data_IF_247675726075
#
_entry.id   IF_247675726075
#
_cell.length_a   1.000
_cell.length_b   1.000
_cell.length_c   1.000
_cell.angle_alpha   90.00
_cell.angle_beta   90.00
_cell.angle_gamma   90.00
#
_symmetry.space_group_name_H-M   'P 1'
#
loop_
_entity.id
_entity.type
_entity.pdbx_description
1 polymer ?
#
# COMPACT_ATOMS: atom_id res chain seq x y z
N UNK A 1 15.68 13.57 -26.93
CA UNK A 1 16.51 12.83 -26.16
C UNK A 1 15.59 12.56 -24.66
N UNK A 2 15.87 13.52 -24.15
CA UNK A 2 15.40 13.20 -22.23
C UNK A 2 14.17 12.92 -22.12
N UNK A 3 13.00 13.75 -23.09
CA UNK A 3 12.03 13.28 -23.42
C UNK A 3 10.97 11.86 -23.45
N UNK A 4 12.12 11.06 -24.02
CA UNK A 4 12.18 9.44 -23.73
C UNK A 4 13.03 8.24 -23.10
N UNK A 5 12.28 7.64 -22.88
CA UNK A 5 12.95 6.26 -21.87
C UNK A 5 13.98 5.93 -22.14
N UNK A 6 15.20 5.68 -21.99
CA UNK A 6 16.29 4.98 -22.96
C UNK A 6 16.12 3.25 -22.23
N UNK A 7 14.98 2.55 -22.12
CA UNK A 7 14.73 1.68 -21.42
C UNK A 7 13.07 1.22 -21.65
N UNK A 8 12.48 0.36 -22.43
CA UNK A 8 11.32 0.32 -22.39
C UNK A 8 10.67 0.05 -20.51
N UNK A 9 11.58 -0.72 -19.65
CA UNK A 9 10.98 -0.40 -18.65
C UNK A 9 12.10 0.79 -17.93
N UNK A 10 10.85 1.84 -17.00
CA UNK A 10 12.04 3.12 -16.94
C UNK A 10 12.61 2.55 -15.16
N UNK A 11 14.04 2.72 -15.33
CA UNK A 11 14.62 2.55 -14.57
C UNK A 11 14.56 3.27 -12.84
N UNK A 12 14.10 4.43 -13.25
CA UNK A 12 13.68 5.67 -12.13
C UNK A 12 12.24 4.18 -11.21
N UNK A 13 11.17 3.53 -12.01
CA UNK A 13 10.38 2.96 -11.60
C UNK A 13 10.05 1.58 -11.58
N UNK A 14 11.29 0.87 -12.45
CA UNK A 14 10.80 -0.75 -12.47
C UNK A 14 12.46 -1.01 -12.35
N UNK A 15 12.59 -2.37 -11.75
CA UNK A 15 13.51 -3.00 -11.74
C UNK A 15 13.78 -4.26 -12.90
N UNK A 16 14.08 -4.32 -14.02
CA UNK A 16 13.55 -5.19 -15.19
C UNK A 16 12.08 -5.80 -15.79
N UNK A 17 11.53 -4.49 -15.33
CA UNK A 17 9.81 -4.86 -15.67
C UNK A 17 9.24 -4.84 -14.47
N UNK A 18 9.64 -5.22 -13.19
CA UNK A 18 9.05 -5.78 -12.32
C UNK A 18 8.65 -4.16 -11.36
N UNK A 19 7.74 -3.86 -11.09
CA UNK A 19 8.01 -2.45 -10.18
C UNK A 19 8.54 -2.62 -8.71
N UNK A 20 9.17 -1.15 -8.66
CA UNK A 20 10.23 -0.84 -7.50
C UNK A 20 9.27 -0.58 -6.36
N UNK A 21 9.62 -1.21 -5.15
CA UNK A 21 8.84 -1.39 -3.96
C UNK A 21 9.64 -0.71 -2.91
N UNK A 22 8.44 0.41 -1.91
CA UNK A 22 9.45 0.99 -1.32
C UNK A 22 10.43 0.26 0.03
N UNK A 23 11.30 0.65 -0.12
CA UNK A 23 12.14 -0.42 1.25
C UNK A 23 11.82 0.01 2.91
N UNK A 24 11.10 1.04 3.12
CA UNK A 24 10.63 1.45 3.96
C UNK A 24 9.18 2.01 4.39
N UNK A 25 7.99 1.53 4.05
CA UNK A 25 6.90 2.36 3.92
C UNK A 25 6.30 2.97 5.18
N UNK A 26 6.72 2.72 6.16
CA UNK A 26 6.43 2.97 7.81
C UNK A 26 7.03 4.46 8.01
N UNK A 27 7.95 4.86 6.93
CA UNK A 27 8.78 5.88 7.34
C UNK A 27 7.78 7.27 7.12
N UNK A 28 7.26 7.42 6.12
CA UNK A 28 6.06 8.28 6.20
C UNK A 28 5.17 8.57 7.72
N UNK A 29 4.83 7.71 8.20
CA UNK A 29 4.23 7.93 9.41
C UNK A 29 4.97 7.88 10.45
N UNK A 30 6.03 7.58 10.46
CA UNK A 30 7.31 8.29 11.15
C UNK A 30 7.35 9.49 11.11
N UNK A 31 7.67 10.36 10.21
CA UNK A 31 7.83 11.49 9.92
C UNK A 31 6.50 12.63 10.19
N UNK A 32 5.27 11.81 9.89
CA UNK A 32 4.18 12.59 10.26
C UNK A 32 4.04 12.79 11.81
N UNK A 33 4.35 11.35 12.71
CA UNK A 33 3.91 11.61 14.30
C UNK A 33 5.53 12.44 14.81
N UNK A 34 6.27 12.67 14.22
CA UNK A 34 7.43 13.60 15.14
C UNK A 34 6.70 14.42 15.63
N UNK A 35 5.62 15.08 14.99
CA UNK A 35 4.62 16.08 16.45
C UNK A 35 3.72 15.85 16.86
N UNK A 36 3.47 14.61 16.87
CA UNK A 36 2.02 14.15 17.70
C UNK A 36 2.32 13.14 18.97
N UNK A 37 1.36 13.57 20.00
CA UNK A 37 1.74 12.37 21.13
C UNK A 37 1.20 11.41 20.70
N UNK A 38 1.30 10.06 22.08
CA UNK A 38 0.94 8.77 21.81
C UNK A 38 -0.68 9.29 22.17
N UNK A 39 -1.62 8.22 21.54
CA UNK A 39 -2.95 8.80 22.41
C UNK A 39 -3.10 7.74 24.02
N UNK A 40 -4.07 8.11 24.69
CA UNK A 40 -4.12 7.98 26.14
C UNK A 40 -3.98 6.29 25.96
N UNK A 41 -3.70 6.29 27.73
CA UNK A 41 -3.75 4.60 27.85
C UNK A 41 -5.08 4.33 27.82
N UNK A 42 -5.13 2.86 27.62
CA UNK A 42 -6.17 1.85 27.61
C UNK A 42 -7.02 2.36 29.52
N UNK A 43 -8.73 2.00 28.88
CA UNK A 43 -9.11 2.29 29.92
C UNK A 43 -8.74 0.99 30.83
N UNK A 44 -9.13 1.11 32.18
CA UNK A 44 -8.60 -0.05 33.05
C UNK A 44 -10.11 -0.86 33.25
N UNK A 45 -11.36 -0.32 32.80
CA UNK A 45 -12.86 -0.79 33.01
C UNK A 45 -13.28 -1.34 31.61
N UNK A 46 -14.64 -1.98 31.99
CA UNK A 46 -15.23 -2.30 30.70
C UNK A 46 -15.90 -0.86 30.23
N UNK A 47 -15.62 -0.75 28.50
CA UNK A 47 -16.24 0.66 27.75
C UNK A 47 -18.03 0.11 27.24
N UNK A 48 -18.66 0.61 27.31
CA UNK A 48 -19.81 -0.07 26.86
C UNK A 48 -20.08 0.70 25.47
N UNK A 49 -19.36 1.77 25.05
CA UNK A 49 -18.90 2.42 23.86
C UNK A 49 -17.84 1.94 22.87
N UNK A 50 -16.80 1.37 23.43
CA UNK A 50 -16.10 0.96 22.76
C UNK A 50 -15.99 -0.40 21.88
N UNK A 51 -14.76 -0.38 20.55
CA UNK A 51 -14.88 -1.17 19.78
C UNK A 51 -13.51 -1.47 19.71
N UNK A 52 -12.93 -2.81 19.10
CA UNK A 52 -11.89 -3.03 18.68
C UNK A 52 -11.59 -3.52 17.42
N UNK A 53 -11.12 -3.18 16.48
CA UNK A 53 -10.92 -3.87 15.02
C UNK A 53 -9.86 -4.60 15.25
N UNK A 54 -9.41 -5.59 14.88
CA UNK A 54 -7.87 -6.07 14.15
C UNK A 54 -7.37 -6.60 13.06
N UNK A 55 -6.89 -6.60 12.58
CA UNK A 55 -6.45 -6.61 10.93
C UNK A 55 -6.05 -8.25 11.36
N UNK A 56 -6.57 -9.14 10.64
CA UNK A 56 -6.19 -10.91 10.53
C UNK A 56 -5.43 -11.61 10.31
N UNK A 57 -4.26 -10.73 9.96
CA UNK A 57 -2.94 -11.60 9.35
C UNK A 57 -2.20 -10.54 10.69
N UNK A 58 -2.70 -9.51 11.26
CA UNK A 58 -1.95 -9.29 12.80
C UNK A 58 -2.02 -10.49 13.46
N UNK A 59 -3.45 -11.02 13.72
CA UNK A 59 -3.54 -11.67 14.92
C UNK A 59 -3.32 -13.12 15.00
N UNK A 60 -3.31 -13.62 12.89
CA UNK A 60 -2.26 -14.87 13.15
C UNK A 60 -1.24 -14.91 13.38
N UNK A 61 -0.17 -13.68 13.13
CA UNK A 61 1.06 -12.93 13.43
C UNK A 61 1.49 -13.08 14.71
N UNK A 62 0.82 -12.49 15.59
CA UNK A 62 0.55 -12.03 16.71
C UNK A 62 0.68 -13.60 17.78
N UNK A 63 -0.76 -14.17 17.78
CA UNK A 63 -0.98 -15.58 18.01
C UNK A 63 -1.02 -16.54 17.14
N UNK A 64 0.54 -16.84 17.17
CA UNK A 64 0.68 -18.14 16.59
C UNK A 64 0.28 -19.83 16.96
N UNK A 65 -0.29 -20.46 16.48
CA UNK A 65 -0.86 -21.64 17.12
C UNK A 65 0.46 -22.68 18.11
N UNK A 66 0.02 -22.85 18.97
CA UNK A 66 1.10 -23.94 19.89
C UNK A 66 1.19 -25.37 19.15
N UNK A 67 2.58 -25.92 19.43
CA UNK A 67 2.91 -27.14 18.63
C UNK A 67 1.90 -28.70 18.73
N UNK A 68 1.33 -29.22 17.77
CA UNK A 68 1.01 -29.99 18.14
C UNK A 68 -0.76 -29.77 17.90
N UNK A 69 -1.48 -28.53 18.30
CA UNK A 69 -2.75 -28.34 18.27
C UNK A 69 -3.59 -28.46 16.69
N UNK A 70 -4.91 -28.60 16.96
CA UNK A 70 -5.49 -28.88 15.43
C UNK A 70 -5.92 -27.30 15.49
N UNK A 71 -7.15 -27.28 14.73
CA UNK A 71 -7.24 -25.98 13.83
C UNK A 71 -8.52 -25.53 14.80
N UNK A 72 -8.83 -26.83 15.34
CA UNK A 72 -10.30 -26.82 16.27
C UNK A 72 -9.59 -26.23 17.61
N UNK A 73 -8.39 -26.60 17.86
CA UNK A 73 -7.79 -26.11 19.28
C UNK A 73 -7.10 -24.74 19.14
N UNK A 74 -6.82 -24.19 17.73
CA UNK A 74 -5.88 -23.17 17.80
C UNK A 74 -7.30 -21.92 17.28
N UNK A 75 -8.42 -22.74 17.11
CA UNK A 75 -9.92 -21.14 17.25
C UNK A 75 -9.78 -21.48 18.60
N UNK A 76 -10.04 -22.18 19.54
CA UNK A 76 -10.29 -22.28 20.79
C UNK A 76 -9.73 -21.21 21.65
N UNK A 77 -8.11 -21.50 21.42
CA UNK A 77 -7.29 -20.89 22.07
C UNK A 77 -6.86 -19.29 21.78
N UNK A 78 -7.61 -18.66 20.58
CA UNK A 78 -7.75 -17.56 20.00
C UNK A 78 -9.10 -17.10 21.00
N UNK A 79 -10.56 -18.03 21.16
CA UNK A 79 -11.30 -17.68 21.12
C UNK A 79 -11.47 -17.17 23.15
N UNK A 80 -10.96 -18.29 23.66
CA UNK A 80 -10.62 -18.05 24.96
C UNK A 80 -9.65 -17.14 25.62
N UNK A 81 -8.81 -16.63 24.98
CA UNK A 81 -7.74 -15.73 25.10
C UNK A 81 -7.86 -14.44 24.42
N UNK A 82 -6.78 -14.58 23.37
CA UNK A 82 -6.67 -12.53 22.90
C UNK A 82 -8.38 -11.96 22.74
N UNK A 83 -9.45 -12.84 22.05
CA UNK A 83 -10.59 -12.28 22.14
C UNK A 83 -11.68 -12.04 23.44
N UNK A 84 -11.89 -13.42 24.18
CA UNK A 84 -12.41 -12.87 25.52
C UNK A 84 -11.98 -11.96 26.39
N UNK A 85 -10.62 -11.67 26.00
CA UNK A 85 -9.71 -10.40 26.62
C UNK A 85 -9.85 -8.71 26.64
N UNK A 86 -10.51 -8.89 24.75
CA UNK A 86 -10.27 -7.43 24.56
C UNK A 86 -12.31 -7.40 24.53
N UNK A 87 -13.04 -8.75 24.86
CA UNK A 87 -13.99 -8.34 25.17
C UNK A 87 -14.74 -8.20 26.77
N UNK A 88 -13.66 -8.28 27.88
CA UNK A 88 -13.79 -7.78 28.89
C UNK A 88 -13.98 -6.37 28.90
N UNK A 89 -13.13 -5.69 28.20
CA UNK A 89 -12.75 -4.59 28.40
C UNK A 89 -13.70 -3.42 27.01
N UNK A 90 -14.17 -4.29 26.01
CA UNK A 90 -14.97 -3.22 24.87
C UNK A 90 -16.23 -3.86 24.78
N UNK A 91 -17.43 -3.62 24.13
CA UNK A 91 -18.78 -3.51 23.50
C UNK A 91 -18.45 -4.91 22.66
N UNK A 92 -17.72 -4.54 21.68
CA UNK A 92 -17.36 -4.75 20.35
C UNK A 92 -16.24 -5.49 19.69
N UNK A 93 -15.88 -6.68 19.30
CA UNK A 93 -14.46 -6.62 18.68
C UNK A 93 -14.73 -7.00 17.19
N UNK A 94 -14.04 -7.47 16.41
CA UNK A 94 -14.09 -7.46 14.92
C UNK A 94 -12.83 -8.28 14.27
N UNK A 95 -12.77 -9.09 13.84
CA UNK A 95 -11.63 -9.76 13.23
C UNK A 95 -11.56 -9.35 11.57
N UNK A 96 -11.14 -8.63 10.80
CA UNK A 96 -11.11 -8.32 9.67
C UNK A 96 -10.01 -9.38 8.36
N UNK A 97 -10.33 -10.00 8.24
CA UNK A 97 -9.81 -10.98 7.18
C UNK A 97 -9.80 -10.40 5.69
N UNK A 98 -8.54 -10.31 5.01
CA UNK A 98 -7.84 -10.54 3.49
C UNK A 98 -9.26 -11.06 3.22
N UNK A 99 -9.59 -10.82 1.37
CA UNK A 99 -10.68 -11.94 0.54
C UNK A 99 -9.19 -11.87 -0.45
N UNK A 100 -9.43 -12.72 -0.79
CA UNK A 100 -8.25 -13.18 -2.22
C UNK A 100 -9.31 -13.55 -3.39
N UNK A 101 -9.32 -12.60 -4.52
CA UNK A 101 -9.95 -12.70 -5.15
C UNK A 101 -8.83 -12.95 -6.76
N UNK A 102 -8.94 -14.12 -7.18
CA UNK A 102 -8.43 -14.52 -8.64
C UNK A 102 -8.35 -13.37 -9.97
N UNK A 103 -7.29 -13.07 -10.19
CA UNK A 103 -7.10 -12.04 -11.05
C UNK A 103 -7.17 -10.17 -10.79
N UNK A 104 -7.14 -10.01 -9.69
CA UNK A 104 -7.18 -8.94 -9.16
C UNK A 104 -6.00 -8.10 -9.48
N UNK A 105 -5.59 -7.00 -9.13
CA UNK A 105 -4.46 -6.53 -9.02
C UNK A 105 -3.72 -6.59 -7.81
N UNK A 106 -4.32 -7.16 -6.60
CA UNK A 106 -2.87 -7.70 -5.35
C UNK A 106 -3.19 -9.27 -5.75
N UNK A 107 -3.76 -9.75 -6.70
CA UNK A 107 -3.33 -11.16 -6.70
C UNK A 107 -1.65 -11.04 -7.49
N UNK A 108 -1.61 -10.05 -8.49
CA UNK A 108 -0.70 -10.06 -9.50
C UNK A 108 0.52 -9.55 -8.44
N UNK A 109 0.20 -8.81 -7.37
CA UNK A 109 1.67 -8.31 -6.34
C UNK A 109 1.90 -9.22 -5.66
N UNK A 110 1.19 -10.50 -4.77
CA UNK A 110 1.01 -11.68 -4.16
C UNK A 110 1.96 -12.69 -4.87
N UNK A 111 1.79 -12.52 -6.43
CA UNK A 111 2.36 -14.28 -6.76
C UNK A 111 3.98 -13.83 -6.81
N UNK A 112 4.34 -12.56 -6.46
CA UNK A 112 6.24 -12.31 -6.30
C UNK A 112 6.28 -12.54 -4.83
N UNK A 113 5.54 -12.78 -3.85
CA UNK A 113 5.84 -13.20 -2.66
C UNK A 113 6.72 -14.43 -2.22
N UNK A 114 6.37 -15.29 -2.82
CA UNK A 114 7.13 -16.84 -2.75
C UNK A 114 5.61 -17.75 -2.60
N UNK A 115 6.48 -19.32 -2.63
CA UNK A 115 5.61 -20.42 -2.67
C UNK A 115 5.88 -20.46 -1.13
N UNK A 116 4.68 -20.57 -0.30
CA UNK A 116 4.45 -21.19 0.70
C UNK A 116 4.36 -22.87 1.45
N UNK A 117 4.27 -23.72 1.58
CA UNK A 117 3.92 -24.94 2.35
C UNK A 117 2.38 -24.82 1.77
N UNK A 118 1.74 -25.76 1.35
CA UNK A 118 0.10 -25.77 1.19
C UNK A 118 0.28 -26.92 1.99
N UNK A 119 -0.74 -26.53 3.19
CA UNK A 119 -1.54 -27.42 3.79
C UNK A 119 -3.14 -27.41 3.68
N UNK A 120 -3.89 -28.14 3.61
CA UNK A 120 -5.50 -28.13 4.06
C UNK A 120 -6.04 -27.58 5.46
N UNK A 121 -6.85 -26.87 5.73
CA UNK A 121 -7.67 -26.36 7.00
C UNK A 121 -8.53 -27.45 6.80
N UNK A 122 -8.92 -28.12 8.29
CA UNK A 122 -10.06 -28.95 9.03
C UNK A 122 -9.51 -29.02 10.37
N UNK A 123 -10.25 -29.04 10.93
CA UNK A 123 -10.62 -28.80 12.50
C UNK A 123 -10.01 -29.86 12.82
N UNK A 124 -9.91 -31.13 12.83
CA UNK A 124 -9.38 -32.20 13.17
C UNK A 124 -7.87 -32.51 12.80
N UNK A 125 -6.93 -31.28 11.74
CA UNK A 125 -5.88 -31.78 11.16
C UNK A 125 -5.09 -31.04 12.33
N UNK A 126 -3.93 -31.01 12.44
CA UNK A 126 -2.55 -30.68 12.80
C UNK A 126 -2.31 -29.13 12.65
N UNK A 127 -2.02 -27.95 13.08
CA UNK A 127 -1.28 -26.81 12.45
C UNK A 127 0.22 -26.78 11.89
N UNK A 128 0.39 -26.62 11.34
CA UNK A 128 1.92 -26.87 10.63
C UNK A 128 2.77 -26.26 11.68
N UNK A 129 3.96 -27.00 11.92
CA UNK A 129 5.25 -26.48 12.68
C UNK A 129 5.94 -24.90 12.32
N UNK A 130 5.69 -24.99 10.66
CA UNK A 130 6.40 -24.17 10.25
C UNK A 130 5.15 -22.85 9.97
N UNK A 131 4.66 -21.83 10.82
CA UNK A 131 3.63 -21.66 10.71
C UNK A 131 3.38 -20.38 9.87
N UNK A 132 4.61 -19.37 9.54
CA UNK A 132 4.95 -18.30 8.74
C UNK A 132 5.38 -18.69 7.57
N UNK A 133 5.60 -20.07 6.97
CA UNK A 133 5.43 -20.90 5.55
C UNK A 133 4.68 -21.30 5.17
N UNK A 134 3.28 -21.08 6.04
CA UNK A 134 2.21 -21.95 5.72
C UNK A 134 1.24 -20.60 5.58
N UNK A 135 1.87 -19.32 6.19
CA UNK A 135 1.03 -17.98 6.08
C UNK A 135 1.41 -17.40 4.43
N UNK A 136 2.86 -17.95 3.83
CA UNK A 136 2.78 -17.82 2.54
C UNK A 136 1.82 -17.90 1.55
N UNK A 137 1.14 -19.44 1.69
CA UNK A 137 0.14 -19.81 0.49
C UNK A 137 -1.13 -19.14 0.82
N UNK A 138 -1.34 -18.48 -0.57
CA UNK A 138 -2.72 -17.75 -0.36
C UNK A 138 -3.79 -18.36 0.05
N UNK A 139 -3.85 -20.12 -0.62
CA UNK A 139 -5.09 -20.87 -0.53
C UNK A 139 -4.88 -21.25 0.97
N UNK A 140 -3.87 -21.37 1.74
CA UNK A 140 -4.11 -21.89 3.10
C UNK A 140 -4.52 -20.47 3.62
N UNK A 141 -4.20 -19.17 3.25
CA UNK A 141 -4.93 -18.30 4.46
C UNK A 141 -6.56 -18.01 3.93
N UNK A 142 -6.92 -18.42 3.09
CA UNK A 142 -7.99 -18.00 2.13
C UNK A 142 -8.81 -19.48 2.80
N UNK A 143 -8.71 -20.41 3.23
CA UNK A 143 -9.27 -21.84 3.74
C UNK A 143 -9.24 -21.44 5.66
N UNK A 144 -7.93 -20.78 5.79
CA UNK A 144 -7.88 -20.57 7.40
C UNK A 144 -8.79 -19.40 7.90
N UNK A 145 -8.60 -18.56 7.33
CA UNK A 145 -9.96 -16.83 7.45
C UNK A 145 -10.93 -17.50 7.28
N UNK A 146 -11.93 -18.47 6.01
CA UNK A 146 -12.63 -18.94 6.14
C UNK A 146 -13.20 -19.64 7.37
N UNK A 147 -12.04 -20.70 7.93
CA UNK A 147 -12.12 -21.65 9.17
C UNK A 147 -12.52 -20.70 10.45
N UNK A 148 -11.61 -19.77 10.41
CA UNK A 148 -11.79 -19.25 11.45
C UNK A 148 -13.01 -18.33 11.99
N UNK A 149 -13.33 -17.70 10.93
CA UNK A 149 -14.48 -16.96 10.98
C UNK A 149 -15.71 -17.43 11.39
N UNK A 150 -15.78 -19.04 10.71
CA UNK A 150 -16.83 -19.90 11.12
C UNK A 150 -16.63 -20.17 12.73
N UNK A 151 -15.54 -20.57 12.88
CA UNK A 151 -15.75 -21.27 14.14
C UNK A 151 -15.47 -20.26 15.08
N UNK A 152 -15.09 -19.07 15.24
CA UNK A 152 -14.99 -18.30 16.32
C UNK A 152 -16.06 -17.62 16.46
N UNK A 153 -17.00 -17.19 15.60
CA UNK A 153 -18.14 -17.02 15.90
C UNK A 153 -19.73 -17.80 16.57
N UNK A 154 -19.04 -19.00 16.99
CA UNK A 154 -20.04 -20.11 17.83
C UNK A 154 -19.51 -20.68 18.70
N UNK A 155 -18.41 -19.39 19.33
CA UNK A 155 -18.25 -19.29 20.82
C UNK A 155 -18.75 -18.89 21.62
N UNK A 156 -19.36 -19.41 22.79
CA UNK A 156 -19.96 -17.76 23.76
C UNK A 156 -18.93 -17.29 24.49
N UNK A 157 -19.84 -15.78 24.22
CA UNK A 157 -18.50 -14.89 24.84
C UNK A 157 -19.51 -14.19 26.04
N UNK A 158 -18.56 -13.21 26.52
CA UNK A 158 -19.86 -12.52 27.75
C UNK A 158 -20.50 -11.61 27.52
N UNK A 159 -21.96 -11.74 27.96
CA UNK A 159 -23.22 -11.42 27.62
C UNK A 159 -23.26 -9.72 27.19
N UNK A 160 -24.05 -9.51 26.26
CA UNK A 160 -24.06 -8.52 25.29
C UNK A 160 -23.10 -8.23 24.60
N UNK A 161 -22.07 -8.81 24.85
CA UNK A 161 -20.68 -8.65 23.76
C UNK A 161 -21.14 -8.84 22.51
N UNK A 162 -20.42 -8.32 21.31
CA UNK A 162 -20.80 -8.44 19.76
C UNK A 162 -19.15 -9.10 19.43
N UNK A 163 -19.27 -10.06 19.10
CA UNK A 163 -17.80 -10.55 18.00
C UNK A 163 -18.58 -10.86 16.61
N UNK A 164 -17.59 -10.10 15.95
CA UNK A 164 -17.84 -10.17 14.44
C UNK A 164 -16.25 -10.59 13.70
N UNK A 165 -16.44 -11.46 12.55
CA UNK A 165 -15.18 -11.76 11.57
C UNK A 165 -16.12 -11.87 9.91
N UNK A 166 -14.33 -11.50 9.16
CA UNK A 166 -15.10 -11.62 8.19
C UNK A 166 -14.98 -12.94 7.41
N UNK A 167 -15.91 -12.91 6.48
CA UNK A 167 -15.84 -14.51 5.83
C UNK A 167 -16.25 -14.10 4.56
N UNK A 168 -14.94 -14.22 3.55
CA UNK A 168 -14.81 -13.77 2.29
C UNK A 168 -15.99 -12.17 2.16
N UNK A 169 -16.85 -12.69 1.21
CA UNK A 169 -17.55 -10.86 1.11
C UNK A 169 -18.42 -10.93 2.50
N UNK A 170 -19.08 -11.77 3.25
CA UNK A 170 -20.02 -11.75 4.39
C UNK A 170 -18.85 -11.05 5.61
N UNK A 171 -19.93 -11.21 6.08
CA UNK A 171 -19.44 -10.69 7.65
C UNK A 171 -20.36 -11.69 8.66
N UNK A 172 -20.12 -12.60 9.42
CA UNK A 172 -20.18 -13.26 10.15
C UNK A 172 -20.33 -12.70 11.91
N UNK A 173 -21.49 -13.05 12.50
CA UNK A 173 -21.75 -12.35 13.67
C UNK A 173 -21.82 -13.33 14.96
N UNK A 174 -21.57 -13.60 16.26
CA UNK A 174 -22.14 -14.33 17.62
C UNK A 174 -23.52 -13.97 17.82
N UNK A 175 -24.19 -12.76 16.99
CA UNK A 175 -25.15 -12.05 17.68
C UNK A 175 -26.43 -12.03 16.50
N UNK A 176 -27.61 -11.15 16.78
CA UNK A 176 -28.67 -10.95 15.34
C UNK A 176 -28.08 -9.64 14.72
N UNK A 177 -27.17 -9.08 15.39
CA UNK A 177 -26.79 -7.40 14.54
C UNK A 177 -25.95 -8.45 13.15
N UNK A 178 -26.23 -7.49 11.70
CA UNK A 178 -25.62 -7.70 10.78
C UNK A 178 -24.81 -6.63 10.25
N UNK A 179 -23.76 -6.97 9.82
CA UNK A 179 -23.41 -6.18 8.88
C UNK A 179 -23.78 -6.15 6.93
N UNK A 180 -23.35 -5.47 6.58
CA UNK A 180 -23.62 -5.60 4.54
C UNK A 180 -22.29 -6.47 4.50
N UNK A 181 -22.89 -7.38 3.06
CA UNK A 181 -21.75 -8.12 2.42
C UNK A 181 -20.73 -6.68 1.69
N UNK A 182 -19.49 -6.66 1.65
CA UNK A 182 -18.28 -6.36 1.04
C UNK A 182 -17.73 -7.18 0.11
N UNK A 183 -17.58 -6.37 -1.38
CA UNK A 183 -16.80 -6.75 -2.14
C UNK A 183 -15.09 -6.31 -2.18
N UNK A 184 -14.74 -5.42 -0.77
CA UNK A 184 -13.84 -5.04 -0.46
C UNK A 184 -12.66 -6.66 -0.43
N UNK A 185 -11.46 -6.16 -1.33
CA UNK A 185 -10.46 -7.07 -0.96
C UNK A 185 -9.24 -7.11 0.33
N UNK A 186 -8.82 -5.92 0.35
CA UNK A 186 -8.15 -5.94 1.08
C UNK A 186 -8.33 -5.69 2.59
N UNK A 187 -8.07 -6.05 3.79
CA UNK A 187 -8.13 -6.23 4.99
C UNK A 187 -8.63 -4.16 5.38
N UNK A 188 -6.89 -3.48 4.81
CA UNK A 188 -6.93 -2.39 5.10
C UNK A 188 -7.78 -1.31 5.10
N UNK A 189 -8.98 -1.44 4.10
CA UNK A 189 -9.65 -0.89 3.89
C UNK A 189 -11.29 -0.90 4.19
N UNK A 190 -11.19 -2.50 4.34
CA UNK A 190 -12.54 -2.80 5.01
C UNK A 190 -12.75 -2.73 6.56
N UNK A 191 -11.60 -2.39 7.30
CA UNK A 191 -11.40 -2.20 9.09
C UNK A 191 -11.93 -0.59 8.84
N UNK A 192 -11.69 0.47 7.66
CA UNK A 192 -12.56 1.36 7.94
C UNK A 192 -14.21 1.40 7.47
N UNK A 193 -14.76 0.60 6.61
CA UNK A 193 -16.19 0.39 6.93
C UNK A 193 -16.43 -0.67 7.76
N UNK A 194 -16.24 -1.17 8.50
CA UNK A 194 -16.14 -1.67 10.18
C UNK A 194 -15.71 -1.09 10.96
N UNK A 195 -14.74 0.06 11.18
CA UNK A 195 -15.21 1.27 11.85
C UNK A 195 -16.51 2.69 11.92
N UNK A 196 -16.71 2.50 10.12
CA UNK A 196 -18.10 3.40 9.97
C UNK A 196 -19.20 2.59 10.67
N UNK A 197 -19.57 0.97 10.63
CA UNK A 197 -20.51 0.38 10.93
C UNK A 197 -20.81 0.90 12.90
N UNK A 198 -19.10 0.34 13.22
CA UNK A 198 -19.16 0.68 14.54
C UNK A 198 -19.57 1.79 14.82
N UNK A 199 -19.72 3.35 14.41
CA UNK A 199 -19.81 4.41 14.43
C UNK A 199 -21.40 4.68 14.57
N UNK A 200 -21.85 3.71 13.43
CA UNK A 200 -23.51 4.15 12.98
C UNK A 200 -24.00 3.00 14.21
N UNK A 201 -23.23 2.39 15.30
CA UNK A 201 -24.13 2.07 15.99
C UNK A 201 -24.16 2.39 17.52
N UNK A 202 -23.58 3.34 17.38
CA UNK A 202 -23.34 4.16 18.37
C UNK A 202 -21.47 4.35 19.70
N UNK A 203 -21.29 3.35 18.86
CA UNK A 203 -19.92 3.17 19.74
C UNK A 203 -19.05 4.50 19.03
N UNK A 204 -18.63 4.99 20.28
CA UNK A 204 -17.69 6.65 19.36
C UNK A 204 -16.53 6.41 20.26
N UNK A 205 -15.74 5.27 20.86
CA UNK A 205 -14.14 4.97 20.66
C UNK A 205 -13.34 3.95 20.29
N UNK A 206 -13.57 3.50 19.00
CA UNK A 206 -12.59 2.76 18.25
C UNK A 206 -10.75 2.51 18.56
N UNK A 207 -10.82 1.77 18.55
CA UNK A 207 -9.39 0.72 18.98
C UNK A 207 -8.77 -0.06 17.55
N UNK A 208 -8.10 0.58 16.79
CA UNK A 208 -7.35 -0.57 15.35
C UNK A 208 -6.02 -1.33 15.67
N UNK A 209 -6.11 -2.29 15.50
CA UNK A 209 -4.51 -3.01 16.06
C UNK A 209 -4.07 -3.50 14.45
N UNK A 210 -2.94 -2.64 13.70
CA UNK A 210 -2.56 -2.90 12.39
C UNK A 210 -1.00 -3.72 12.67
N UNK A 211 -0.76 -4.47 11.29
CA UNK A 211 1.10 -4.16 11.16
C UNK A 211 1.15 -3.17 9.84
N UNK A 212 0.09 -3.37 8.81
CA UNK A 212 0.51 -2.26 7.51
C UNK A 212 0.16 -0.60 8.04
N UNK A 213 0.70 0.09 7.95
CA UNK A 213 0.63 1.61 8.32
C UNK A 213 0.01 2.12 7.12
N UNK A 214 -0.40 1.15 6.22
CA UNK A 214 -1.00 1.98 4.81
C UNK A 214 -2.77 2.23 5.43
N UNK A 215 -3.18 1.83 6.31
CA UNK A 215 -4.55 1.83 7.33
C UNK A 215 -4.48 3.29 7.84
N UNK A 216 -3.16 3.80 8.33
CA UNK A 216 -3.07 4.81 8.73
C UNK A 216 -3.57 6.17 7.91
N UNK A 217 -2.65 5.65 6.70
CA UNK A 217 -2.74 6.88 5.49
C UNK A 217 -4.37 6.70 4.91
N UNK A 218 -4.78 5.55 5.15
CA UNK A 218 -6.23 5.60 4.29
C UNK A 218 -7.03 6.30 5.66
N UNK A 219 -7.04 6.28 6.80
CA UNK A 219 -8.06 6.29 7.96
C UNK A 219 -7.56 8.51 7.75
N UNK A 220 -6.54 8.44 7.54
CA UNK A 220 -6.59 10.36 7.60
C UNK A 220 -7.17 10.66 6.09
N UNK A 221 -7.05 9.99 5.43
CA UNK A 221 -7.73 10.67 4.17
C UNK A 221 -9.49 10.82 4.24
N UNK A 222 -10.01 9.33 4.99
CA UNK A 222 -11.22 9.44 5.09
C UNK A 222 -11.78 10.32 6.69
N UNK A 223 -10.59 10.54 7.12
CA UNK A 223 -11.22 11.11 9.21
C UNK A 223 -12.43 12.04 8.72
N UNK A 224 -11.98 13.10 8.14
CA UNK A 224 -13.12 14.16 8.12
C UNK A 224 -14.44 14.19 7.52
N UNK A 225 -14.39 13.14 6.37
CA UNK A 225 -16.12 12.60 5.79
C UNK A 225 -16.52 11.53 7.30
N UNK A 226 -15.73 11.40 8.07
CA UNK A 226 -16.26 10.22 8.98
C UNK A 226 -16.60 11.09 10.41
N UNK A 227 -15.61 11.94 10.58
CA UNK A 227 -15.99 13.38 11.69
C UNK A 227 -17.01 14.10 11.27
N UNK A 228 -17.53 14.58 10.02
CA UNK A 228 -18.48 14.99 9.70
C UNK A 228 -20.04 14.60 9.56
N UNK A 229 -20.15 12.67 9.48
CA UNK A 229 -21.14 12.07 9.61
C UNK A 229 -21.08 11.84 10.90
N UNK A 230 -20.43 11.62 11.71
CA UNK A 230 -20.38 10.38 12.80
C UNK A 230 -19.95 11.73 13.68
N UNK A 231 -20.77 11.61 15.29
CA UNK A 231 -20.11 12.21 16.16
C UNK A 231 -19.28 10.73 17.47
N UNK A 232 -17.56 11.48 17.35
CA UNK A 232 -17.22 10.26 17.65
C UNK A 232 -16.18 10.69 18.57
N UNK A 233 -15.72 9.84 20.03
CA UNK A 233 -13.96 10.52 20.93
C UNK A 233 -12.93 10.55 20.42
N UNK A 234 -12.16 9.67 19.80
CA UNK A 234 -11.76 8.97 19.36
C UNK A 234 -11.47 8.15 18.64
N UNK A 235 -10.70 7.32 16.92
CA UNK A 235 -10.16 6.54 16.31
C UNK A 235 -8.61 6.48 16.94
N UNK A 236 -8.52 5.30 17.78
CA UNK A 236 -7.33 4.84 18.18
C UNK A 236 -6.21 3.82 17.37
N UNK A 237 -5.18 3.91 16.72
CA UNK A 237 -4.40 3.04 16.10
C UNK A 237 -3.20 2.28 16.39
N UNK A 238 -3.03 0.96 17.07
CA UNK A 238 -1.94 0.72 17.34
C UNK A 238 -1.37 -0.13 16.03
N UNK A 239 0.08 -0.14 16.12
CA UNK A 239 1.25 -0.86 15.11
C UNK A 239 2.78 -0.91 16.04
N UNK A 240 3.15 -1.80 15.13
CA UNK A 240 4.59 -2.40 15.62
C UNK A 240 4.44 -3.30 16.69
N UNK A 241 5.50 -3.90 16.85
CA UNK A 241 5.68 -4.85 18.24
C UNK A 241 6.97 -4.42 19.19
N UNK A 242 6.88 -4.72 20.71
CA UNK A 242 7.46 -4.36 22.12
C UNK A 242 7.82 -3.22 21.71
N UNK A 243 9.10 -2.80 21.26
CA UNK A 243 9.23 -1.21 21.83
C UNK A 243 9.37 -0.59 20.87
N UNK A 244 9.00 -1.15 19.60
CA UNK A 244 7.97 -0.11 18.37
C UNK A 244 7.26 -0.33 18.33
N UNK A 245 5.78 -0.61 19.42
CA UNK A 245 4.74 -0.45 19.40
C UNK A 245 4.67 1.44 19.79
N UNK A 246 3.26 1.35 19.02
CA UNK A 246 3.10 2.69 19.28
C UNK A 246 1.32 2.70 19.09
N UNK A 247 0.86 3.78 19.99
CA UNK A 247 -0.47 4.14 20.01
C UNK A 247 -1.03 5.31 19.61
N UNK A 248 -1.74 5.72 18.71
CA UNK A 248 -2.06 7.14 18.40
C UNK A 248 -3.58 7.16 17.52
N UNK A 249 -3.30 8.57 18.58
CA UNK A 249 -4.62 9.15 18.29
C UNK A 249 -4.84 9.67 16.74
N UNK A 250 -5.90 9.03 16.17
CA UNK A 250 -6.21 9.23 14.45
C UNK A 250 -6.80 11.29 14.61
N UNK A 251 -7.60 11.77 15.21
CA UNK A 251 -8.23 12.33 15.95
C UNK A 251 -6.80 13.58 15.94
N UNK A 252 -5.90 13.64 16.97
CA UNK A 252 -4.99 14.33 16.95
C UNK A 252 -3.85 14.67 15.70
N UNK A 253 -3.74 13.41 15.06
CA UNK A 253 -2.92 13.55 14.40
C UNK A 253 -3.73 14.31 13.07
N UNK A 254 -5.16 13.97 12.69
CA UNK A 254 -5.59 14.95 11.80
C UNK A 254 -5.63 16.22 12.11
N UNK A 255 -6.15 16.55 13.38
CA UNK A 255 -6.04 18.08 13.78
C UNK A 255 -4.76 18.38 13.73
N UNK A 256 -3.74 18.02 13.82
CA UNK A 256 -2.20 18.38 13.95
C UNK A 256 -1.46 19.42 12.28
N UNK A 257 -2.62 17.73 11.77
CA UNK A 257 -2.32 17.90 9.94
C UNK A 257 -3.33 19.02 9.15
N UNK A 258 -4.24 19.10 9.45
CA UNK A 258 -5.32 20.12 8.99
C UNK A 258 -5.86 19.09 7.70
N UNK A 259 -7.07 19.63 7.23
CA UNK A 259 -7.83 19.22 6.40
C UNK A 259 -7.53 18.64 5.00
N UNK A 260 -6.60 19.67 4.27
CA UNK A 260 -5.88 19.47 3.43
C UNK A 260 -4.84 18.84 3.05
N UNK A 261 -4.28 18.51 4.19
CA UNK A 261 -2.75 17.77 4.52
C UNK A 261 -3.11 16.05 4.19
N UNK A 262 -4.17 16.02 4.71
CA UNK A 262 -4.74 14.77 5.25
C UNK A 262 -5.83 14.35 4.09
N UNK A 263 -6.30 14.74 3.40
CA UNK A 263 -6.79 14.38 1.58
C UNK A 263 -5.56 14.17 0.97
N UNK A 264 -4.45 14.70 1.42
CA UNK A 264 -3.31 15.23 0.35
C UNK A 264 -2.58 13.39 0.18
N UNK A 265 -2.61 13.10 1.37
CA UNK A 265 -1.25 12.68 2.31
C UNK A 265 -1.50 10.86 1.09
N UNK A 266 -2.35 10.27 0.94
CA UNK A 266 -2.83 8.84 0.43
C UNK A 266 -2.12 9.03 -0.84
N UNK A 267 -2.57 10.37 -1.77
CA UNK A 267 -2.13 9.97 -3.35
C UNK A 267 -0.74 10.14 -2.96
N UNK A 268 -0.08 11.21 -2.40
CA UNK A 268 1.48 11.51 -2.25
C UNK A 268 2.09 9.95 -1.29
N UNK A 269 1.39 8.91 -0.68
CA UNK A 269 1.59 7.59 -0.33
C UNK A 269 2.12 7.22 -1.36
N UNK A 270 0.91 6.98 -2.69
CA UNK A 270 0.92 6.11 -3.39
C UNK A 270 1.96 6.44 -4.69
N UNK A 271 1.84 7.58 -5.03
CA UNK A 271 3.28 8.33 -5.79
C UNK A 271 4.86 8.04 -5.36
N UNK A 272 4.70 7.98 -3.84
CA UNK A 272 5.84 7.69 -3.70
C UNK A 272 6.41 6.34 -3.05
N UNK A 273 5.38 5.17 -3.64
CA UNK A 273 5.24 3.88 -3.66
C UNK A 273 4.41 2.91 -3.02
N UNK A 274 3.70 2.11 -3.37
CA UNK A 274 3.17 1.30 -1.66
C UNK A 274 3.45 0.16 -2.58
N UNK A 275 1.64 -1.00 -2.17
CA UNK A 275 1.92 -2.02 -2.48
C UNK A 275 1.76 -2.43 -4.18
N UNK A 276 0.73 -1.49 -4.90
CA UNK A 276 0.19 -1.57 -5.76
C UNK A 276 0.87 -0.54 -6.33
N UNK A 277 1.73 0.14 -6.38
CA UNK A 277 2.54 1.29 -7.34
C UNK A 277 3.83 1.53 -6.75
N UNK A 278 4.66 1.66 -7.70
CA UNK A 278 6.25 2.03 -8.69
C UNK A 278 6.78 2.81 -7.06
N UNK A 279 7.58 2.17 -6.34
CA UNK A 279 8.82 3.74 -5.88
C UNK A 279 9.10 4.37 -6.69
N UNK A 280 9.48 5.63 -6.44
CA UNK A 280 10.74 6.44 -7.13
C UNK A 280 11.84 6.19 -6.55
N UNK A 281 12.85 5.32 -7.73
CA UNK A 281 14.20 5.12 -7.21
C UNK A 281 15.10 6.10 -7.07
N UNK A 282 15.83 6.57 -5.24
CA UNK A 282 16.09 6.93 -4.76
C UNK A 282 15.25 8.10 -3.97
N UNK A 283 14.03 8.26 -4.16
CA UNK A 283 13.34 9.00 -3.09
C UNK A 283 12.26 7.75 -2.39
N UNK A 284 12.58 8.33 -1.00
CA UNK A 284 11.70 7.59 0.07
C UNK A 284 10.85 8.67 0.32
N UNK A 285 9.68 8.03 1.10
CA UNK A 285 8.89 9.01 1.99
C UNK A 285 8.58 9.90 2.23
N UNK A 286 10.66 10.15 3.02
CA UNK A 286 10.69 11.64 3.73
C UNK A 286 10.94 12.76 2.76
N UNK A 287 11.31 11.99 2.21
CA UNK A 287 11.64 13.26 0.23
C UNK A 287 10.35 13.60 -0.05
N UNK A 288 9.71 12.77 -0.19
CA UNK A 288 8.24 12.93 -0.75
C UNK A 288 7.31 14.16 0.43
N UNK A 289 6.95 13.37 1.51
CA UNK A 289 6.52 14.36 2.75
C UNK A 289 6.98 16.13 2.22
N UNK A 290 8.68 16.20 2.84
CA UNK A 290 9.54 17.35 2.54
C UNK A 290 8.57 18.32 1.56
N UNK A 291 8.68 17.20 0.33
CA UNK A 291 8.34 18.54 -0.89
C UNK A 291 7.14 18.51 -1.14
N UNK A 292 6.07 18.09 -0.50
CA UNK A 292 4.68 18.31 -0.11
C UNK A 292 4.64 19.99 0.66
N UNK A 293 5.45 18.94 2.00
CA UNK A 293 5.57 20.62 2.54
C UNK A 293 6.13 22.26 2.17
N UNK A 294 6.87 21.99 1.25
CA UNK A 294 7.43 22.96 0.54
C UNK A 294 6.42 23.03 -0.17
N UNK A 295 5.65 22.52 -0.96
CA UNK A 295 5.20 22.96 -2.21
C UNK A 295 3.40 22.73 -1.86
N UNK A 296 2.98 23.54 -1.10
CA UNK A 296 1.36 23.50 -0.47
C UNK A 296 0.44 23.30 -1.49
N UNK A 297 0.47 24.16 -2.67
CA UNK A 297 -0.50 23.69 -3.77
C UNK A 297 -0.96 23.03 -4.07
N UNK A 298 0.37 21.85 -3.89
CA UNK A 298 0.12 20.49 -5.16
C UNK A 298 -0.88 19.70 -3.85
N UNK A 299 -1.07 20.13 -2.03
CA UNK A 299 -1.85 19.38 -1.21
C UNK A 299 -3.38 19.71 -2.12
N UNK A 300 -3.77 20.60 -2.27
CA UNK A 300 -4.96 20.42 -3.02
C UNK A 300 -5.48 19.66 -4.40
N UNK A 301 -4.45 19.66 -4.83
CA UNK A 301 -4.92 19.02 -6.54
C UNK A 301 -4.73 17.25 -5.95
N UNK A 302 -3.70 17.20 -4.97
CA UNK A 302 -3.72 15.25 -4.34
C UNK A 302 -5.11 15.55 -3.54
N UNK A 303 -5.55 15.84 -2.91
CA UNK A 303 -6.75 15.46 -2.28
C UNK A 303 -7.60 16.22 -2.74
N UNK A 304 -7.85 16.78 -4.20
CA UNK A 304 -9.11 16.84 -4.81
C UNK A 304 -9.12 15.14 -5.92
N UNK A 305 -8.39 14.79 -5.99
CA UNK A 305 -7.88 13.48 -6.56
C UNK A 305 -8.26 12.35 -5.98
N UNK A 306 -8.03 12.51 -4.41
CA UNK A 306 -8.21 11.67 -3.68
C UNK A 306 -10.12 11.48 -3.31
N UNK A 307 -10.27 12.69 -3.01
CA UNK A 307 -11.78 13.12 -2.46
C UNK A 307 -12.58 12.69 -3.89
N UNK A 308 -12.74 12.62 -5.08
CA UNK A 308 -13.31 12.55 -6.52
C UNK A 308 -12.40 11.07 -6.90
N UNK A 309 -12.69 9.75 -6.28
CA UNK A 309 -12.34 9.11 -6.52
C UNK A 309 -12.43 8.28 -8.17
N UNK A 310 -11.33 7.87 -8.92
CA UNK A 310 -11.12 7.69 -10.39
C UNK A 310 -11.45 8.89 -11.09
N UNK A 311 -10.96 10.41 -10.62
CA UNK A 311 -10.87 11.15 -11.21
C UNK A 311 -10.16 11.26 -12.72
N UNK A 312 -10.72 11.73 -13.99
CA UNK A 312 -9.63 11.54 -15.17
C UNK A 312 -8.90 12.39 -14.78
N UNK A 313 -7.44 12.32 -15.57
CA UNK A 313 -6.70 12.85 -15.31
C UNK A 313 -5.80 12.93 -17.27
N UNK A 314 -5.63 14.11 -17.87
CA UNK A 314 -5.11 14.23 -19.07
C UNK A 314 -3.53 14.25 -18.87
N UNK A 315 -2.77 14.16 -19.58
CA UNK A 315 -1.11 14.79 -19.95
C UNK A 315 -0.97 15.95 -20.18
N UNK A 316 -2.31 16.82 -20.07
CA UNK A 316 -1.98 18.42 -20.36
C UNK A 316 -2.25 18.92 -19.19
N UNK A 317 -2.90 18.84 -18.56
CA UNK A 317 -4.03 19.28 -17.28
C UNK A 317 -2.73 19.83 -16.64
N UNK A 318 -3.30 21.12 -15.88
CA UNK A 318 -2.62 21.82 -15.01
C UNK A 318 -2.57 20.90 -14.05
N UNK A 319 -3.54 20.25 -13.80
CA UNK A 319 -3.35 19.36 -12.28
C UNK A 319 -2.01 18.23 -12.69
N UNK A 320 -1.73 17.87 -13.83
CA UNK A 320 -0.51 16.57 -14.01
C UNK A 320 0.41 17.43 -13.70
N UNK A 321 0.42 19.43 -14.36
CA UNK A 321 1.84 19.94 -14.37
C UNK A 321 1.96 20.53 -12.66
N UNK A 322 1.33 20.57 -11.68
CA UNK A 322 1.51 20.30 -10.54
C UNK A 322 1.94 19.44 -9.63
N UNK A 323 1.95 17.88 -10.52
CA UNK A 323 1.94 16.82 -9.94
C UNK A 323 3.64 16.79 -10.52
N UNK A 324 3.98 17.11 -11.73
CA UNK A 324 5.42 16.65 -11.91
C UNK A 324 6.16 17.72 -11.30
N UNK A 325 5.84 18.96 -10.62
CA UNK A 325 6.44 19.85 -10.10
C UNK A 325 6.44 19.24 -8.65
N UNK A 326 6.07 18.90 -8.26
CA UNK A 326 6.33 17.83 -6.52
C UNK A 326 7.39 16.76 -7.01
N UNK A 327 7.29 16.21 -7.91
CA UNK A 327 8.15 15.45 -8.20
C UNK A 327 8.95 15.32 -9.20
N UNK A 328 9.34 17.02 -9.17
CA UNK A 328 10.63 17.67 -9.35
C UNK A 328 11.32 17.92 -8.02
N UNK A 329 10.43 18.72 -7.19
CA UNK A 329 10.64 19.12 -6.23
C UNK A 329 11.38 17.60 -4.78
N UNK A 330 10.77 16.30 -5.50
CA UNK A 330 11.63 15.77 -4.47
C UNK A 330 12.77 14.93 -5.26
N UNK A 331 13.28 15.07 -6.56
CA UNK A 331 14.38 14.79 -6.91
C UNK A 331 15.56 16.10 -6.75
N UNK A 332 15.11 16.94 -6.27
CA UNK A 332 15.72 18.08 -6.59
C UNK A 332 15.26 19.23 -6.02
N UNK A 333 15.22 19.76 -5.07
CA UNK A 333 14.53 20.39 -3.76
C UNK A 333 14.32 21.82 -3.67
N UNK A 334 15.41 22.27 -4.25
CA UNK A 334 15.76 23.94 -5.05
C UNK A 334 15.58 23.60 -6.50
N UNK A 335 15.33 22.52 -7.38
CA UNK A 335 15.13 23.02 -8.65
C UNK A 335 13.87 24.20 -9.15
N UNK A 336 14.39 24.97 -10.02
CA UNK A 336 12.84 26.06 -10.77
C UNK A 336 12.43 25.71 -12.16
N UNK A 337 13.02 24.17 -12.39
CA UNK A 337 12.06 23.72 -13.75
C UNK A 337 11.10 23.19 -13.52
N UNK A 338 10.50 23.56 -14.51
CA UNK A 338 8.75 23.36 -14.92
C UNK A 338 8.70 22.16 -15.41
N UNK A 339 9.54 21.56 -15.91
CA UNK A 339 9.55 20.36 -17.00
C UNK A 339 10.49 19.24 -16.60
N UNK A 340 9.83 18.23 -16.43
CA UNK A 340 10.49 16.88 -15.42
C UNK A 340 11.94 16.17 -16.39
N UNK A 341 11.73 16.21 -18.21
CA UNK A 341 12.25 15.86 -18.79
C UNK A 341 13.31 16.94 -19.02
N UNK A 342 13.39 18.09 -18.48
CA UNK A 342 14.43 19.18 -18.59
C UNK A 342 15.34 18.65 -17.11
N UNK A 343 14.38 18.33 -16.05
CA UNK A 343 15.18 18.11 -14.75
C UNK A 343 15.96 16.57 -15.10
N UNK A 344 15.61 15.74 -15.99
CA UNK A 344 16.31 14.74 -16.38
C UNK A 344 17.99 14.80 -17.15
N UNK A 345 17.49 15.72 -17.70
CA UNK A 345 18.81 16.30 -18.64
C UNK A 345 19.91 16.56 -17.53
N UNK A 346 19.20 17.88 -16.72
CA UNK A 346 20.35 18.44 -15.88
C UNK A 346 20.94 17.30 -14.80
N UNK A 347 20.07 16.60 -14.00
CA UNK A 347 20.24 15.16 -12.86
C UNK A 347 21.44 14.20 -14.18
N UNK A 348 20.83 14.29 -15.06
CA UNK A 348 21.69 12.80 -16.29
C UNK A 348 23.50 13.26 -15.64
N UNK A 349 23.38 14.86 -16.57
CA UNK A 349 25.11 15.25 -16.52
C UNK A 349 25.50 15.48 -14.88
N UNK A 350 25.15 15.98 -13.85
CA UNK A 350 25.37 16.29 -12.79
C UNK A 350 25.57 14.80 -12.01
N UNK A 351 24.75 13.68 -12.07
CA UNK A 351 25.11 12.53 -11.59
C UNK A 351 25.77 11.11 -11.99
N UNK A 352 26.97 11.74 -12.29
CA UNK A 352 28.02 10.74 -13.32
C UNK A 352 26.75 9.75 -13.87
N UNK A 353 25.79 10.29 -15.53
CA UNK A 353 24.89 9.53 -15.92
C UNK A 353 24.53 8.31 -15.65
N UNK A 354 24.36 8.52 -14.21
CA UNK A 354 23.35 7.27 -13.67
C UNK A 354 22.02 7.24 -13.47
N UNK A 355 21.18 6.56 -15.11
CA UNK A 355 20.15 6.66 -15.91
C UNK A 355 18.55 6.11 -14.62
N UNK A 356 19.25 5.59 -12.99
CA UNK A 356 18.30 5.01 -12.14
C UNK A 356 18.01 6.23 -11.10
N UNK A 357 18.64 6.99 -11.35
CA UNK A 357 18.87 8.12 -9.95
C UNK A 357 18.09 9.48 -10.46
N UNK A 358 17.89 9.02 -12.04
CA UNK A 358 17.28 10.31 -12.71
C UNK A 358 15.49 10.12 -12.26
N UNK A 359 14.89 10.93 -12.71
CA UNK A 359 13.44 10.70 -12.80
C UNK A 359 12.81 10.24 -13.62
N UNK A 360 11.39 9.75 -13.70
CA UNK A 360 10.78 9.05 -15.00
C UNK A 360 10.91 10.08 -15.95
N UNK A 361 10.42 9.84 -17.46
CA UNK A 361 9.88 10.65 -18.25
C UNK A 361 8.55 11.27 -17.92
N UNK A 362 8.38 12.51 -18.64
CA UNK A 362 6.80 13.04 -18.39
C UNK A 362 5.78 11.61 -18.87
N UNK A 363 5.86 11.13 -20.13
CA UNK A 363 5.00 9.68 -20.34
C UNK A 363 5.19 9.00 -19.03
N UNK A 364 6.26 8.72 -18.69
CA UNK A 364 6.03 7.07 -17.39
C UNK A 364 5.39 7.71 -16.54
N UNK A 365 5.73 9.09 -16.27
CA UNK A 365 4.80 9.62 -14.60
C UNK A 365 3.75 9.88 -14.53
N UNK A 366 3.41 10.28 -15.91
CA UNK A 366 1.94 10.32 -15.99
C UNK A 366 1.09 8.78 -16.06
N UNK A 367 1.60 7.80 -16.62
CA UNK A 367 1.03 6.28 -16.53
C UNK A 367 1.32 6.02 -15.07
N UNK A 368 1.90 6.30 -14.23
CA UNK A 368 2.74 6.07 -12.85
C UNK A 368 1.31 6.82 -12.16
N UNK A 369 1.22 7.77 -12.35
CA UNK A 369 0.11 9.23 -11.82
C UNK A 369 -0.85 8.13 -11.81
N UNK A 370 -1.61 7.55 -12.93
CA UNK A 370 -2.80 6.91 -13.34
C UNK A 370 -3.01 6.00 -12.02
N UNK A 371 -2.12 5.20 -12.51
CA UNK A 371 -2.21 3.57 -11.30
C UNK A 371 -1.91 4.43 -10.03
N UNK A 372 -1.48 5.23 -9.58
CA UNK A 372 -1.52 6.05 -8.23
C UNK A 372 -3.05 6.77 -8.06
N UNK A 373 -3.45 7.33 -8.95
CA UNK A 373 -5.00 7.93 -8.88
C UNK A 373 -6.22 6.68 -8.59
N UNK A 374 -5.67 5.54 -9.21
CA UNK A 374 -6.38 4.34 -9.17
C UNK A 374 -6.78 3.62 -7.73
N UNK A 375 -5.37 3.76 -7.37
CA UNK A 375 -4.83 2.88 -5.88
C UNK A 375 -5.94 4.28 -4.96
N UNK A 376 -5.69 5.75 -5.03
CA UNK A 376 -6.46 6.11 -4.23
C UNK A 376 -7.54 6.43 -4.16
N UNK A 377 -8.04 6.30 -5.39
CA UNK A 377 -9.15 5.89 -5.58
C UNK A 377 -10.43 4.57 -4.89
N UNK A 378 -9.48 3.40 -5.14
CA UNK A 378 -9.73 2.84 -4.20
C UNK A 378 -9.72 2.78 -2.41
N UNK A 379 -8.90 3.43 -2.04
CA UNK A 379 -9.09 3.65 -0.68
C UNK A 379 -10.31 4.97 -0.48
N UNK A 380 -10.05 5.84 -1.40
CA UNK A 380 -11.06 6.52 -0.68
C UNK A 380 -12.59 6.30 -0.90
N UNK A 381 -12.99 5.29 -1.38
CA UNK A 381 -14.24 4.73 -1.99
C UNK A 381 -14.38 3.24 -0.17
N UNK A 382 -13.11 3.23 0.71
CA UNK A 382 -13.49 2.29 1.68
C UNK A 382 -14.59 2.56 2.42
N UNK A 383 -14.81 3.26 2.25
CA UNK A 383 -16.52 3.70 3.45
C UNK A 383 -17.68 2.96 2.74
N UNK A 384 -17.68 2.60 1.61
CA UNK A 384 -18.47 2.00 0.68
C UNK A 384 -18.86 0.33 0.82
N UNK A 385 -19.63 -0.14 0.96
CA UNK A 385 -19.29 -2.22 0.76
C UNK A 385 -19.23 -2.21 -0.36
N UNK A 386 -19.90 -1.72 -1.36
CA UNK A 386 -19.73 -2.05 -2.72
C UNK A 386 -19.06 -1.15 -3.34
N UNK A 387 -17.80 -0.65 -4.19
CA UNK A 387 -16.52 -0.35 -4.83
C UNK A 387 -17.14 -0.43 -6.21
N UNK A 388 -18.05 0.60 -7.02
CA UNK A 388 -17.90 0.74 -8.42
C UNK A 388 -16.78 1.07 -9.06
N UNK A 389 -15.99 0.44 -9.51
CA UNK A 389 -14.49 0.40 -9.90
C UNK A 389 -14.46 0.68 -11.14
N UNK A 390 -13.78 1.97 -12.17
CA UNK A 390 -13.66 1.03 -13.33
C UNK A 390 -12.47 0.13 -13.21
N UNK A 391 -12.19 -0.02 -14.63
CA UNK A 391 -11.40 -0.52 -15.12
C UNK A 391 -9.98 -0.58 -15.12
N UNK A 392 -8.95 -1.58 -14.15
CA UNK A 392 -7.50 -0.88 -14.15
C UNK A 392 -6.86 -0.76 -15.59
N UNK A 393 -7.56 -0.77 -16.68
CA UNK A 393 -6.80 -0.67 -17.90
C UNK A 393 -6.88 0.69 -18.47
N UNK A 394 -7.65 1.62 -18.13
CA UNK A 394 -8.10 2.94 -18.08
C UNK A 394 -7.07 4.05 -17.47
N UNK A 395 -6.08 2.89 -16.07
CA UNK A 395 -5.24 4.01 -15.43
C UNK A 395 -4.11 3.36 -15.51
N UNK A 396 -3.32 3.30 -16.87
CA UNK A 396 -2.35 2.81 -17.05
C UNK A 396 -1.76 1.00 -16.63
N UNK A 397 -2.63 0.20 -16.73
CA UNK A 397 -2.41 -0.94 -16.59
C UNK A 397 -2.71 -2.00 -18.15
N UNK A 398 -2.72 -3.04 -17.97
CA UNK A 398 -2.90 -4.04 -19.43
C UNK A 398 -3.16 -5.64 -18.64
N UNK A 399 -4.13 -6.50 -19.26
CA UNK A 399 -4.02 -7.54 -18.91
C UNK A 399 -3.16 -7.99 -19.98
N UNK A 400 -2.51 -9.28 -19.22
CA UNK A 400 -1.67 -10.30 -20.27
C UNK A 400 -2.40 -11.27 -20.85
N UNK A 401 -2.29 -11.31 -22.24
CA UNK A 401 -3.14 -12.23 -23.00
C UNK A 401 -2.90 -14.13 -22.37
N UNK A 402 -2.16 -14.46 -21.97
CA UNK A 402 -2.12 -15.64 -20.87
C UNK A 402 -2.51 -16.10 -20.05
N UNK A 403 -2.50 -14.91 -18.50
CA UNK A 403 -2.55 -15.00 -17.64
C UNK A 403 -3.71 -14.10 -16.98
N UNK A 404 -4.74 -13.28 -17.42
CA UNK A 404 -5.24 -12.43 -17.27
C UNK A 404 -5.03 -11.61 -16.30
N UNK A 405 -3.66 -11.72 -15.70
CA UNK A 405 -3.04 -10.91 -14.50
C UNK A 405 -3.12 -9.35 -15.29
N UNK A 406 -3.16 -8.59 -14.45
CA UNK A 406 -2.68 -7.16 -14.63
C UNK A 406 -1.25 -6.57 -14.88
N UNK A 407 -0.83 -6.17 -15.69
CA UNK A 407 0.54 -5.60 -15.54
C UNK A 407 0.70 -4.12 -15.59
N UNK A 408 1.28 -3.44 -15.45
CA UNK A 408 2.10 -2.10 -15.56
C UNK A 408 2.37 -1.45 -17.32
N UNK A 409 1.22 -0.70 -17.88
CA UNK A 409 2.23 -0.36 -18.96
C UNK A 409 2.87 0.87 -18.35
N UNK A 410 4.50 0.68 -18.65
CA UNK A 410 5.30 1.31 -18.57
C UNK A 410 5.80 2.90 -19.36
N UNK A 411 5.33 2.74 -20.84
CA UNK A 411 5.65 3.51 -21.52
C UNK A 411 4.65 3.71 -22.83
N UNK A 412 4.06 4.48 -23.44
CA UNK A 412 3.33 4.73 -24.36
C UNK A 412 4.41 5.39 -26.02
N UNK A 413 5.32 6.14 -25.51
CA UNK A 413 6.24 6.79 -26.44
C UNK A 413 7.30 5.81 -26.59
N UNK A 414 7.67 5.68 -27.75
CA UNK A 414 8.79 4.97 -28.06
C UNK A 414 10.14 4.89 -27.28
N UNK A 415 10.99 4.00 -26.89
CA UNK A 415 12.37 4.36 -26.25
C UNK A 415 13.06 5.28 -27.21
N UNK A 416 14.37 5.41 -26.62
CA UNK A 416 15.05 6.73 -27.08
C UNK A 416 15.98 5.95 -28.41
N UNK A 417 15.66 6.53 -29.54
CA UNK A 417 16.24 6.37 -30.81
C UNK A 417 17.62 5.84 -30.26
N UNK A 418 17.80 4.92 -31.30
CA UNK A 418 19.44 4.28 -31.17
C UNK A 418 20.42 5.46 -31.19
N UNK A 419 20.54 6.45 -31.95
CA UNK A 419 21.24 7.50 -31.71
C UNK A 419 21.47 8.22 -30.33
N UNK A 420 20.38 8.24 -29.74
CA UNK A 420 20.48 8.52 -28.63
C UNK A 420 20.73 7.30 -27.22
N UNK A 421 20.56 6.17 -27.73
CA UNK A 421 21.00 5.38 -26.75
C UNK A 421 22.70 5.38 -26.56
N UNK A 422 23.72 5.72 -27.33
CA UNK A 422 25.04 5.65 -27.53
C UNK A 422 25.95 6.98 -26.60
N UNK A 423 25.17 7.54 -26.11
CA UNK A 423 25.13 8.50 -25.09
C UNK A 423 26.04 7.73 -23.78
N UNK A 424 24.82 6.78 -23.66
CA UNK A 424 24.92 5.92 -22.45
C UNK A 424 25.87 5.50 -22.35
N UNK A 425 27.29 5.38 -21.68
CA UNK A 425 28.96 5.01 -21.81
C UNK A 425 28.63 4.35 -20.39
N UNK A 426 29.69 3.35 -20.26
CA UNK A 426 29.89 2.75 -18.75
C UNK A 426 31.70 2.76 -18.68
N UNK A 427 32.05 3.22 -17.54
CA UNK A 427 33.37 3.35 -17.37
C UNK A 427 34.03 2.29 -17.32
N UNK A 428 33.61 1.23 -16.89
CA UNK A 428 34.47 0.13 -16.35
C UNK A 428 35.54 -0.51 -17.54
N UNK A 429 36.41 -0.74 -16.95
CA UNK A 429 37.63 -1.10 -17.97
C UNK A 429 37.83 -2.92 -17.85
N UNK A 430 36.34 -3.91 -17.71
CA UNK A 430 36.13 -5.00 -18.43
C UNK A 430 36.56 -5.18 -19.11
N UNK A 431 37.15 -6.46 -19.79
CA UNK A 431 37.12 -7.39 -21.06
C UNK A 431 35.45 -7.66 -21.34
N UNK A 432 34.91 -8.50 -20.08
CA UNK A 432 33.65 -9.33 -19.52
C UNK A 432 32.30 -7.75 -19.10
N UNK A 433 31.98 -7.42 -19.41
CA UNK A 433 31.12 -6.66 -18.80
C UNK A 433 29.28 -7.68 -18.29
N UNK A 434 29.94 -7.74 -16.95
CA UNK A 434 28.61 -8.70 -16.12
C UNK A 434 27.52 -7.74 -15.50
N UNK A 435 28.02 -6.53 -14.84
CA UNK A 435 27.91 -5.47 -13.70
C UNK A 435 28.29 -4.06 -13.92
N UNK A 436 28.26 -3.66 -15.09
CA UNK A 436 28.35 -2.42 -15.23
C UNK A 436 27.08 -1.57 -16.12
N UNK A 437 27.49 -0.26 -16.13
CA UNK A 437 26.21 0.40 -16.07
C UNK A 437 25.17 0.43 -17.13
N UNK A 438 25.89 0.09 -18.67
CA UNK A 438 25.02 -0.65 -19.90
C UNK A 438 24.28 -1.32 -19.40
N UNK A 439 24.73 -2.92 -18.91
CA UNK A 439 24.07 -3.88 -18.42
C UNK A 439 23.02 -4.04 -17.21
N UNK A 440 23.40 -2.93 -16.31
CA UNK A 440 22.51 -2.67 -15.29
C UNK A 440 21.20 -1.78 -16.40
N UNK A 441 21.52 -1.10 -16.86
CA UNK A 441 20.00 -0.54 -17.68
C UNK A 441 20.02 -1.48 -18.60
N UNK A 442 20.32 -3.00 -18.58
CA UNK A 442 19.52 -3.79 -20.12
C UNK A 442 20.09 -2.54 -21.47
N UNK A 443 21.30 -2.38 -21.26
CA UNK A 443 21.21 -1.87 -22.48
C UNK A 443 22.80 -2.58 -22.84
N UNK A 444 22.94 -2.68 -24.81
CA UNK A 444 24.21 -3.35 -25.14
C UNK A 444 25.23 -2.19 -24.65
N UNK A 445 26.48 -2.27 -24.41
CA UNK A 445 28.04 -1.73 -24.33
C UNK A 445 27.91 -0.94 -25.93
N UNK A 446 28.25 0.25 -26.16
CA UNK A 446 29.01 0.92 -27.36
C UNK A 446 30.56 1.25 -27.49
N UNK A 447 30.48 1.85 -28.63
CA UNK A 447 31.77 2.02 -28.89
C UNK A 447 32.57 3.46 -28.06
N UNK A 448 31.73 3.91 -27.43
CA UNK A 448 31.85 5.36 -26.25
C UNK A 448 32.29 4.61 -24.74
N UNK A 449 31.30 3.50 -24.77
CA UNK A 449 31.91 2.63 -23.78
C UNK A 449 33.79 2.21 -23.13
N UNK A 450 34.68 2.82 -22.05
CA UNK A 450 35.39 2.58 -21.37
C UNK A 450 36.21 0.92 -21.47
N UNK A 451 35.26 0.13 -21.25
CA UNK A 451 35.02 -1.52 -21.34
C UNK A 451 35.65 -2.06 -23.07
N UNK A 452 36.09 -3.35 -22.66
CA UNK A 452 36.69 -4.03 -23.89
C UNK A 452 35.68 -5.10 -24.08
N UNK A 453 34.16 -5.19 -23.81
CA UNK A 453 33.66 -5.99 -23.96
C UNK A 453 33.13 -6.71 -25.63
N UNK A 454 33.11 -7.92 -25.59
CA UNK A 454 33.25 -8.32 -27.25
C UNK A 454 31.70 -8.22 -27.73
N UNK A 455 30.59 -7.63 -26.99
CA UNK A 455 29.23 -7.30 -26.86
C UNK A 455 28.91 -5.86 -26.94
N UNK A 456 30.07 -5.03 -27.76
CA UNK A 456 29.58 -3.76 -28.20
C UNK A 456 29.33 -3.42 -29.75
N UNK A 457 27.83 -2.88 -29.46
CA UNK A 457 27.40 -2.68 -30.74
C UNK A 457 28.27 -1.24 -31.29
N UNK A 458 28.89 -1.48 -32.57
CA UNK A 458 29.02 -0.09 -33.78
C UNK A 458 27.44 -0.38 -34.18
N UNK A 459 27.68 0.88 -34.77
CA UNK A 459 26.21 1.76 -35.28
C UNK A 459 26.37 1.63 -36.39
N UNK A 460 26.10 1.34 -37.67
CA UNK A 460 26.62 1.35 -38.66
C UNK A 460 25.27 1.62 -39.28
#
# INVERSE_FOLDING_TARGET
MFAHEFNHFPPSLSNSGEMNYPSNKASLIHEILTDCHNAPDEPSEFDPTSAVLIDGGRLLHQFPPRPLMTFRQYAEMLSKGPISLYLQHHQRMDIVFDTYIDGSLNAATRQGRGKGLRQRVAAETKCPAKWSQFLKDTRNKKELNIFLAQQLTTYSYPEGRQFFATCEEKVLSNTSFTMADSDQEGADTRLMLHAKHCLSEGLNRIKILIDDTDVIVIALGIFHKLQSSYHFDDIVIEFGINKNHRSVSLKALANSLGPSRCLAIPLLHTLSGSESTSALKGIGKKKAYEALKAYKESEAILGDYFSNAFKTLNEGDSAFKTIQRLVILMYARTSILESIDDLRMELYFQRSQNIELIPPTSNALYLHTLRCIYQAGVWSLCLLPFQNRPSPCEYGWQKTNHTSMYQPVWITKGEAIKECREFVKCSCKSEICTRCKCKNAILRCTLLCSCKCDDRVSFD
#
